data_IF_177503582271
#
_entry.id   IF_177503582271
#
_cell.length_a   1.000
_cell.length_b   1.000
_cell.length_c   1.000
_cell.angle_alpha   90.00
_cell.angle_beta   90.00
_cell.angle_gamma   90.00
#
_symmetry.space_group_name_H-M   'P 1'
#
loop_
_entity.id
_entity.type
_entity.pdbx_description
1 polymer ?
#
# COMPACT_ATOMS: atom_id res chain seq x y z
N UNK A 1 6.72 -10.05 -10.78
CA UNK A 1 7.02 -8.64 -11.70
C UNK A 1 5.75 -8.27 -11.94
N UNK A 2 5.63 -6.49 -11.60
CA UNK A 2 4.27 -6.22 -11.98
C UNK A 2 3.87 -6.93 -13.40
N UNK A 3 2.71 -7.13 -13.40
CA UNK A 3 1.69 -7.95 -14.05
C UNK A 3 0.94 -7.40 -15.25
N UNK A 4 1.61 -6.05 -15.85
CA UNK A 4 1.94 -5.07 -16.99
C UNK A 4 0.94 -4.16 -16.51
N UNK A 5 0.34 -3.87 -15.42
CA UNK A 5 -0.20 -2.67 -14.68
C UNK A 5 0.89 -1.41 -14.67
N UNK A 6 0.15 -0.16 -15.19
CA UNK A 6 0.80 0.87 -14.70
C UNK A 6 0.38 1.69 -13.95
N UNK A 7 0.67 1.89 -12.26
CA UNK A 7 0.91 2.28 -11.36
C UNK A 7 1.60 3.93 -10.84
N UNK A 8 1.11 4.68 -10.95
CA UNK A 8 1.59 6.07 -10.27
C UNK A 8 0.75 6.36 -8.69
N UNK A 9 1.39 6.38 -7.56
CA UNK A 9 1.37 6.82 -6.71
C UNK A 9 1.94 8.22 -5.85
N UNK A 10 1.26 9.12 -5.27
CA UNK A 10 1.78 9.81 -4.28
C UNK A 10 1.38 9.96 -2.80
N UNK A 11 2.09 10.62 -2.48
CA UNK A 11 1.01 11.60 -0.89
C UNK A 11 1.63 12.66 -0.90
N UNK A 12 -0.28 13.24 -0.45
CA UNK A 12 -0.20 15.17 -0.45
C UNK A 12 0.65 15.52 1.39
N UNK A 13 0.86 16.42 1.13
CA UNK A 13 1.50 17.11 2.54
C UNK A 13 0.98 16.82 3.56
N UNK A 14 -0.68 16.71 4.00
CA UNK A 14 -1.29 16.09 4.99
C UNK A 14 -1.19 14.28 4.79
N UNK A 15 -0.65 13.89 4.00
CA UNK A 15 -0.13 12.12 4.21
C UNK A 15 -1.48 11.47 3.23
N UNK A 16 -2.36 12.36 2.89
CA UNK A 16 -3.46 11.68 1.86
C UNK A 16 -3.19 10.71 0.38
N UNK A 17 -3.21 10.14 0.47
CA UNK A 17 -2.80 8.73 -1.05
C UNK A 17 -3.65 8.73 -2.23
N UNK A 18 -2.80 9.32 -2.93
CA UNK A 18 -3.66 9.45 -4.46
C UNK A 18 -2.67 8.42 -5.21
N UNK A 19 -3.18 7.57 -5.85
CA UNK A 19 -3.35 6.06 -7.08
C UNK A 19 -3.77 6.66 -8.22
N UNK A 20 -3.15 6.58 -9.33
CA UNK A 20 -3.71 6.27 -11.03
C UNK A 20 -3.19 5.23 -11.04
N UNK A 21 -4.57 4.38 -11.54
CA UNK A 21 -3.97 2.80 -11.75
C UNK A 21 -4.78 2.69 -13.42
N UNK A 22 -3.72 2.30 -14.54
CA UNK A 22 -3.88 1.57 -15.50
C UNK A 22 -3.76 0.44 -15.65
N UNK A 23 -4.86 -0.75 -15.58
CA UNK A 23 -4.82 -2.19 -15.58
C UNK A 23 -5.18 -2.84 -16.48
N UNK A 24 -5.50 -2.36 -17.88
CA UNK A 24 -6.13 -2.64 -18.74
C UNK A 24 -7.56 -2.68 -18.88
N UNK A 25 -8.22 -3.61 -20.00
CA UNK A 25 -10.03 -3.02 -19.72
C UNK A 25 -10.55 -3.60 -18.26
N UNK A 26 -11.41 -2.51 -17.72
CA UNK A 26 -11.49 -2.71 -16.79
C UNK A 26 -13.03 -3.26 -16.87
N UNK A 27 -13.36 -4.44 -16.08
CA UNK A 27 -14.49 -5.23 -15.77
C UNK A 27 -15.27 -4.65 -14.59
N UNK A 28 -14.92 -4.44 -13.37
CA UNK A 28 -15.79 -4.04 -12.43
C UNK A 28 -14.72 -2.70 -11.74
N UNK A 29 -15.35 -1.47 -12.07
CA UNK A 29 -14.86 -0.32 -11.20
C UNK A 29 -15.27 -0.07 -9.89
N UNK A 30 -15.64 -0.75 -8.97
CA UNK A 30 -15.87 -0.66 -7.96
C UNK A 30 -15.37 -1.59 -7.57
N UNK A 31 -15.06 -2.84 -7.31
CA UNK A 31 -13.95 -4.26 -7.25
C UNK A 31 -12.60 -3.47 -7.18
N UNK A 32 -12.48 -2.57 -8.49
CA UNK A 32 -10.67 -2.24 -8.68
C UNK A 32 -10.43 -1.48 -7.97
N UNK A 33 -11.48 -0.57 -7.82
CA UNK A 33 -11.23 0.54 -6.71
C UNK A 33 -11.45 0.61 -5.33
N UNK A 34 -11.84 -0.87 -4.70
CA UNK A 34 -11.63 -1.84 -3.36
C UNK A 34 -10.54 -2.03 -3.08
N UNK A 35 -10.01 -3.04 -4.50
CA UNK A 35 -8.58 -3.58 -4.21
C UNK A 35 -7.17 -2.82 -4.60
N UNK A 36 -7.42 -1.39 -5.14
CA UNK A 36 -6.56 -0.26 -5.05
C UNK A 36 -6.42 0.30 -3.73
N UNK A 37 -7.59 0.57 -3.03
CA UNK A 37 -7.49 0.80 -1.89
C UNK A 37 -6.68 -0.25 -0.39
N UNK A 38 -7.87 -1.31 -0.79
CA UNK A 38 -7.13 -2.26 -0.03
C UNK A 38 -5.26 -2.60 0.31
N UNK A 39 -4.60 -2.27 -0.56
CA UNK A 39 -3.70 -2.39 -1.35
C UNK A 39 -2.65 -1.55 -0.86
N UNK A 40 -3.19 0.14 -0.89
CA UNK A 40 -2.77 1.49 -0.56
C UNK A 40 -2.64 1.35 1.03
N UNK A 41 -3.70 0.85 1.71
CA UNK A 41 -3.74 0.33 3.23
C UNK A 41 -2.68 -0.43 3.66
N UNK A 42 -2.45 -1.36 3.34
CA UNK A 42 -1.62 -2.62 3.14
C UNK A 42 -0.28 -1.28 3.41
N UNK A 43 0.25 -1.13 2.05
CA UNK A 43 1.08 -0.68 1.89
C UNK A 43 1.69 0.39 3.10
N UNK A 44 0.98 1.04 3.28
CA UNK A 44 1.22 2.19 4.54
C UNK A 44 1.81 1.72 5.38
N UNK A 45 0.57 0.35 6.03
CA UNK A 45 0.87 -0.46 7.34
C UNK A 45 2.62 -0.61 7.26
N UNK A 46 2.98 -1.34 5.88
CA UNK A 46 3.94 -2.10 5.76
C UNK A 46 4.83 -1.11 6.28
N UNK A 47 5.00 0.49 5.81
CA UNK A 47 6.44 1.43 5.97
C UNK A 47 6.21 1.44 6.64
N UNK A 48 4.88 1.70 7.60
CA UNK A 48 4.91 3.14 8.73
C UNK A 48 4.69 2.50 10.18
N UNK A 49 3.80 0.82 10.21
CA UNK A 49 3.66 0.15 11.52
C UNK A 49 4.06 -0.99 11.72
N UNK A 50 3.64 -1.88 10.74
CA UNK A 50 3.44 -3.19 10.69
C UNK A 50 5.24 -4.18 10.85
N UNK A 51 5.27 -5.00 11.64
CA UNK A 51 6.84 -4.87 11.95
C UNK A 51 6.73 -6.57 12.45
N UNK A 52 7.56 -7.36 12.28
CA UNK A 52 7.44 -8.41 13.34
C UNK A 52 9.16 -8.66 14.46
N UNK A 53 8.79 -8.52 15.63
CA UNK A 53 10.17 -9.31 16.45
C UNK A 53 10.47 -10.73 16.40
N UNK A 54 11.70 -10.69 16.35
CA UNK A 54 11.82 -12.03 16.49
C UNK A 54 13.43 -12.21 17.09
N UNK A 55 13.23 -13.33 18.09
CA UNK A 55 14.51 -13.61 18.61
C UNK A 55 15.70 -14.34 18.09
N UNK A 56 16.94 -14.35 19.02
CA UNK A 56 17.93 -14.88 18.31
C UNK A 56 17.82 -16.40 17.63
N UNK A 57 16.43 -17.25 18.32
CA UNK A 57 16.13 -18.47 17.92
C UNK A 57 15.40 -18.32 16.73
N UNK A 58 14.77 -16.96 16.23
CA UNK A 58 13.74 -16.85 15.20
C UNK A 58 12.60 -17.15 15.54
N UNK A 59 11.80 -16.60 16.52
CA UNK A 59 10.72 -17.04 17.45
C UNK A 59 9.91 -15.71 16.95
N UNK A 60 8.98 -15.82 16.18
CA UNK A 60 8.18 -14.44 16.27
C UNK A 60 7.60 -14.12 17.55
N UNK A 61 7.81 -12.97 18.07
CA UNK A 61 7.01 -12.33 19.33
C UNK A 61 5.61 -11.29 19.22
N UNK A 62 5.51 -11.14 17.81
CA UNK A 62 4.28 -9.95 17.40
C UNK A 62 3.37 -10.84 16.98
N UNK A 63 2.34 -11.64 17.49
CA UNK A 63 1.77 -12.91 17.53
C UNK A 63 -0.19 -12.20 17.05
N UNK A 64 -0.37 -10.94 17.24
CA UNK A 64 -1.50 -10.54 16.84
C UNK A 64 -1.83 -9.46 16.04
N UNK A 65 -3.00 -8.45 15.72
CA UNK A 65 -3.18 -7.83 14.91
C UNK A 65 -2.35 -6.80 15.43
N UNK A 66 -2.52 -6.31 16.86
CA UNK A 66 -2.27 -5.35 17.53
C UNK A 66 -0.30 -5.01 17.71
N UNK A 67 0.17 -6.36 18.20
CA UNK A 67 1.00 -6.68 18.47
C UNK A 67 2.39 -6.39 16.79
N UNK A 68 1.68 -6.84 15.82
CA UNK A 68 2.09 -6.68 14.86
C UNK A 68 2.25 -5.15 14.10
N UNK A 69 1.58 -3.98 14.20
CA UNK A 69 0.86 -2.63 14.03
C UNK A 69 0.53 -2.66 13.05
N UNK A 70 -1.32 -3.72 12.42
CA UNK A 70 -1.64 -3.06 11.23
C UNK A 70 -2.69 -2.13 11.63
N UNK A 71 -2.44 -1.02 10.52
CA UNK A 71 -2.90 0.12 10.66
C UNK A 71 -4.22 0.08 11.08
N UNK A 72 -5.16 0.58 11.66
CA UNK A 72 -6.92 0.68 12.03
C UNK A 72 -6.71 1.86 11.00
N UNK A 73 -8.62 1.08 10.65
CA UNK A 73 -9.24 1.81 9.53
C UNK A 73 -9.23 3.23 10.03
N UNK A 74 -9.84 3.61 11.42
CA UNK A 74 -10.08 5.07 11.47
C UNK A 74 -8.73 5.89 11.45
N UNK A 75 -7.56 5.09 11.49
CA UNK A 75 -5.80 5.96 10.86
C UNK A 75 -5.53 6.24 10.05
N UNK A 76 -6.86 5.26 8.74
CA UNK A 76 -6.19 5.54 7.17
C UNK A 76 -6.37 6.86 6.74
N UNK A 77 -5.46 7.22 6.22
CA UNK A 77 -5.19 8.58 5.76
C UNK A 77 -6.62 8.08 4.21
N UNK A 78 -7.20 9.50 4.10
CA UNK A 78 -7.84 9.51 2.79
C UNK A 78 -7.16 8.98 1.49
N UNK A 79 -7.59 7.98 1.20
CA UNK A 79 -7.72 7.17 -0.43
C UNK A 79 -7.87 7.62 -1.71
N UNK A 80 -7.79 8.35 -2.63
CA UNK A 80 -8.28 8.96 -4.23
C UNK A 80 -7.27 7.94 -5.37
N UNK A 81 -8.35 7.25 -5.38
CA UNK A 81 -8.32 5.87 -6.84
C UNK A 81 -8.34 6.97 -8.36
N UNK A 82 -7.72 6.89 -9.02
CA UNK A 82 -8.25 7.54 -10.48
C UNK A 82 -8.21 6.24 -11.15
N UNK A 83 -9.07 5.53 -12.06
CA UNK A 83 -8.77 4.22 -12.86
C UNK A 83 -8.60 4.94 -14.53
N UNK A 84 -7.31 4.61 -14.62
CA UNK A 84 -7.19 4.94 -16.44
C UNK A 84 -8.03 4.23 -16.97
N UNK A 85 -8.60 4.44 -18.10
CA UNK A 85 -9.29 2.86 -18.99
C UNK A 85 -7.48 2.53 -19.93
N UNK A 86 -7.59 1.32 -19.73
CA UNK A 86 -6.33 0.88 -20.50
C UNK A 86 -6.81 -0.12 -21.83
N UNK A 87 -5.83 -0.07 -23.23
CA UNK A 87 -5.91 -1.22 -23.61
C UNK A 87 -5.85 -2.53 -23.38
N UNK A 88 -6.31 -3.78 -24.08
CA UNK A 88 -5.79 -4.98 -23.53
C UNK A 88 -5.87 -5.67 -22.55
N UNK A 89 -6.42 -6.84 -22.19
CA UNK A 89 -6.87 -7.91 -21.29
C UNK A 89 -6.83 -6.97 -19.83
N UNK A 90 -7.75 -7.01 -19.04
CA UNK A 90 -7.74 -6.95 -17.27
C UNK A 90 -6.49 -7.97 -16.85
N UNK A 91 -5.48 -7.04 -16.40
CA UNK A 91 -4.31 -7.54 -15.45
C UNK A 91 -4.66 -7.44 -13.76
N UNK A 92 -4.05 -7.93 -12.89
CA UNK A 92 -3.72 -7.39 -11.54
C UNK A 92 -2.40 -6.44 -11.46
N UNK A 93 -3.75 -5.23 -11.05
CA UNK A 93 -2.66 -4.05 -10.93
C UNK A 93 -2.16 -4.06 -8.71
N UNK A 94 -2.75 -4.96 -8.30
CA UNK A 94 -2.69 -5.00 -6.55
C UNK A 94 -1.53 -4.68 -6.10
N UNK A 95 -0.48 -5.47 -6.97
CA UNK A 95 1.06 -5.48 -6.07
C UNK A 95 1.37 -4.15 -6.62
N UNK A 96 1.24 -3.87 -7.68
CA UNK A 96 2.06 -2.69 -8.14
C UNK A 96 1.04 -1.74 -7.24
N UNK A 97 0.11 -1.50 -6.93
CA UNK A 97 -0.17 -0.10 -6.03
C UNK A 97 -0.04 -0.23 -4.95
N UNK A 98 0.49 -1.81 -4.00
CA UNK A 98 0.96 -2.11 -3.20
C UNK A 98 2.36 -1.24 -3.07
N UNK A 99 3.50 -1.93 -4.15
CA UNK A 99 4.53 -1.26 -4.46
C UNK A 99 4.56 0.68 -4.50
N UNK A 100 3.83 0.48 -5.23
CA UNK A 100 4.07 2.30 -5.43
C UNK A 100 3.50 3.26 -4.59
N UNK A 101 2.55 2.79 -3.46
CA UNK A 101 2.23 3.59 -2.67
C UNK A 101 3.16 3.49 -1.29
N UNK A 102 4.03 1.93 -1.37
CA UNK A 102 4.98 2.11 -0.26
C UNK A 102 5.95 2.63 -1.14
N UNK A 103 6.89 2.61 -1.71
CA UNK A 103 7.35 3.87 -2.43
C UNK A 103 7.28 5.20 -2.49
N UNK A 104 6.15 5.57 -2.05
CA UNK A 104 5.53 6.86 -2.15
C UNK A 104 5.83 7.64 -0.91
N UNK A 105 5.06 6.34 0.12
CA UNK A 105 4.70 6.94 1.32
C UNK A 105 6.60 6.63 2.62
N UNK A 106 7.70 5.88 1.87
CA UNK A 106 8.78 6.06 2.33
C UNK A 106 9.75 7.42 1.78
N UNK A 107 9.44 7.46 0.24
CA UNK A 107 9.66 8.46 0.17
C UNK A 107 9.30 9.79 0.76
N UNK A 108 7.92 9.87 0.98
CA UNK A 108 7.43 10.97 2.05
C UNK A 108 7.99 11.13 3.31
N UNK A 109 8.29 9.88 3.63
CA UNK A 109 9.24 10.10 5.25
C UNK A 109 10.26 10.57 5.07
N UNK A 110 10.92 11.43 4.16
CA UNK A 110 12.86 10.97 3.73
C UNK A 110 13.09 9.92 3.77
N UNK A 111 12.72 9.15 3.46
CA UNK A 111 13.89 7.25 2.35
C UNK A 111 14.59 6.96 3.87
N UNK A 112 13.81 6.81 5.02
CA UNK A 112 15.00 5.86 5.70
C UNK A 112 15.37 4.67 5.88
N UNK A 113 16.40 4.59 6.26
CA UNK A 113 16.87 3.09 6.30
C UNK A 113 16.06 1.77 6.60
N UNK A 114 15.44 1.77 8.20
CA UNK A 114 14.93 1.12 8.72
C UNK A 114 13.30 1.39 9.49
N UNK A 115 12.49 0.14 8.81
CA UNK A 115 10.86 0.16 8.70
C UNK A 115 10.52 -0.72 10.36
N UNK A 116 9.66 -0.60 10.74
CA UNK A 116 8.44 0.77 9.98
C UNK A 116 9.45 2.00 11.10
N UNK A 117 8.34 3.36 10.16
CA UNK A 117 9.13 4.35 10.12
C UNK A 117 8.40 5.24 11.51
N UNK A 118 7.02 4.87 11.59
CA UNK A 118 6.24 5.23 12.81
C UNK A 118 6.31 4.48 13.57
N UNK A 119 6.88 3.58 14.97
CA UNK A 119 6.54 2.63 15.95
C UNK A 119 5.89 3.61 16.93
N UNK A 120 4.82 3.34 17.49
CA UNK A 120 4.16 3.86 18.11
C UNK A 120 5.02 3.72 19.93
#
# INVERSE_FOLDING_TARGET
>A
APSGAHIRARLDEKGGVHVEVEAGEVIDEVVLRSYCIGAAHMALGWVRSEGLAVDDAGVAHDLTIRSFGVMRAVDTPPIHVTIKPGDGPAVNGSDAVFAAVAAAAWWHEGTPTDWPTRRP
#
